data_IF_463319064142
#
_entry.id   IF_463319064142
#
_cell.length_a   1.000
_cell.length_b   1.000
_cell.length_c   1.000
_cell.angle_alpha   90.00
_cell.angle_beta   90.00
_cell.angle_gamma   90.00
#
_symmetry.space_group_name_H-M   'P 1'
#
loop_
_entity.id
_entity.type
_entity.pdbx_description
1 polymer ?
#
# COMPACT_ATOMS: atom_id res chain seq x y z
N UNK A 1 10.24 -5.52 -18.17
CA UNK A 1 9.76 -5.38 -17.01
C UNK A 1 9.17 -6.83 -15.93
N UNK A 2 8.37 -7.70 -16.91
CA UNK A 2 8.22 -8.64 -16.81
C UNK A 2 9.42 -9.45 -16.29
N UNK A 3 10.56 -9.19 -17.33
CA UNK A 3 11.78 -10.58 -17.36
C UNK A 3 12.50 -10.05 -15.86
N UNK A 4 12.86 -8.68 -14.96
CA UNK A 4 13.16 -8.08 -14.10
C UNK A 4 12.34 -8.86 -13.04
N UNK A 5 11.01 -8.73 -13.04
CA UNK A 5 10.62 -9.24 -11.63
C UNK A 5 10.27 -10.73 -11.60
N UNK A 6 10.60 -11.25 -12.51
CA UNK A 6 11.00 -12.92 -12.78
C UNK A 6 12.24 -13.10 -11.93
N UNK A 7 12.81 -12.67 -12.24
CA UNK A 7 14.84 -12.70 -12.18
C UNK A 7 14.97 -12.42 -10.46
N UNK A 8 13.99 -10.82 -10.26
CA UNK A 8 13.48 -10.68 -8.75
C UNK A 8 13.59 -11.80 -8.08
N UNK A 9 12.32 -12.38 -8.28
CA UNK A 9 11.54 -13.70 -7.44
C UNK A 9 12.61 -15.17 -7.60
N UNK A 10 13.19 -15.52 -9.06
CA UNK A 10 13.96 -16.49 -8.65
C UNK A 10 15.02 -16.35 -7.69
N UNK A 11 15.61 -14.89 -7.66
CA UNK A 11 16.38 -14.73 -6.64
C UNK A 11 16.56 -14.18 -4.92
N UNK A 12 14.82 -14.58 -4.91
CA UNK A 12 14.20 -14.29 -3.69
C UNK A 12 13.78 -13.34 -3.27
N UNK A 13 14.03 -12.44 -3.83
CA UNK A 13 13.36 -11.36 -3.61
C UNK A 13 11.51 -11.45 -3.80
N UNK A 14 10.97 -11.07 -2.81
CA UNK A 14 9.45 -11.88 -2.59
C UNK A 14 8.20 -10.69 -2.32
N UNK A 15 9.20 -9.10 -2.15
CA UNK A 15 8.31 -8.22 -1.84
C UNK A 15 8.37 -7.32 -2.96
N UNK A 16 7.61 -6.78 -3.82
CA UNK A 16 7.25 -6.06 -4.38
C UNK A 16 6.26 -4.93 -4.16
N UNK A 17 7.12 -3.25 -4.26
CA UNK A 17 6.39 -2.43 -3.73
C UNK A 17 6.28 -1.10 -4.56
N UNK A 18 4.74 -1.13 -4.48
CA UNK A 18 3.96 -0.19 -5.34
C UNK A 18 3.46 1.02 -4.99
N UNK A 19 3.26 2.27 -5.80
CA UNK A 19 1.92 2.99 -5.08
C UNK A 19 1.08 3.59 -6.71
N UNK A 20 -0.23 3.37 -6.33
CA UNK A 20 -1.14 4.09 -6.55
C UNK A 20 -0.58 5.62 -8.16
N UNK A 21 0.61 6.52 -7.94
CA UNK A 21 1.05 7.37 -8.28
C UNK A 21 2.18 7.08 -9.06
N UNK A 22 3.05 5.77 -9.24
CA UNK A 22 4.07 5.17 -10.08
C UNK A 22 3.87 4.95 -11.12
N UNK A 23 4.69 5.49 -12.00
CA UNK A 23 4.66 5.39 -13.68
C UNK A 23 5.04 6.54 -14.27
N UNK A 24 5.12 6.38 -15.25
CA UNK A 24 4.97 7.78 -16.38
C UNK A 24 3.40 8.19 -16.29
N UNK A 25 2.25 7.45 -15.93
CA UNK A 25 0.79 7.87 -16.05
C UNK A 25 0.57 7.61 -14.30
N UNK A 26 -0.11 7.88 -13.81
CA UNK A 26 -0.98 7.42 -12.22
C UNK A 26 -1.59 6.32 -12.63
N UNK A 27 -1.02 5.09 -11.81
CA UNK A 27 -1.71 3.83 -12.04
C UNK A 27 -0.66 2.67 -12.64
N UNK A 28 -0.05 3.40 -13.44
CA UNK A 28 0.46 2.72 -14.48
C UNK A 28 1.60 1.40 -14.06
N UNK A 29 2.49 1.63 -13.29
CA UNK A 29 3.32 0.47 -12.50
C UNK A 29 2.15 -0.47 -11.80
N UNK A 30 1.15 0.22 -11.28
CA UNK A 30 -0.18 -1.13 -11.01
C UNK A 30 -0.66 -2.17 -11.71
N UNK A 31 -0.89 -1.49 -12.84
CA UNK A 31 -1.46 -2.21 -14.14
C UNK A 31 -0.17 -3.07 -14.97
N UNK A 32 0.79 -2.91 -14.68
CA UNK A 32 2.18 -3.76 -15.52
C UNK A 32 2.21 -4.26 -14.60
N UNK A 33 2.44 -4.54 -13.72
CA UNK A 33 2.25 -5.52 -12.62
C UNK A 33 0.86 -6.56 -12.53
N UNK A 34 -0.16 -5.98 -12.29
CA UNK A 34 -1.15 -6.83 -12.91
C UNK A 34 -1.35 -7.94 -13.87
N UNK A 35 -0.94 -7.21 -14.84
CA UNK A 35 -0.18 -8.06 -16.11
C UNK A 35 0.47 -9.07 -15.81
N UNK A 36 1.80 -9.08 -14.97
CA UNK A 36 2.63 -9.69 -14.92
C UNK A 36 2.22 -10.70 -13.90
N UNK A 37 1.55 -10.74 -13.01
CA UNK A 37 0.40 -11.31 -11.81
C UNK A 37 -0.07 -12.71 -12.88
N UNK A 38 -1.00 -11.96 -13.69
CA UNK A 38 -2.03 -12.50 -14.40
C UNK A 38 -1.46 -13.87 -15.61
N UNK A 39 -0.05 -13.06 -16.27
CA UNK A 39 0.64 -14.10 -17.32
C UNK A 39 1.89 -14.84 -16.53
N UNK A 40 2.24 -14.57 -14.80
CA UNK A 40 3.75 -15.07 -14.93
C UNK A 40 3.48 -15.52 -13.47
N UNK A 41 3.75 -14.60 -12.23
CA UNK A 41 3.71 -14.42 -10.75
C UNK A 41 2.29 -15.08 -10.02
N UNK A 42 1.28 -15.44 -11.07
CA UNK A 42 0.04 -14.84 -10.03
C UNK A 42 -0.20 -16.44 -9.33
N UNK A 43 0.54 -17.63 -9.99
CA UNK A 43 0.88 -19.17 -9.83
C UNK A 43 1.27 -18.97 -7.71
N UNK A 44 2.12 -17.85 -7.94
CA UNK A 44 2.87 -17.49 -6.44
C UNK A 44 2.71 -16.33 -5.61
N UNK A 45 1.10 -16.12 -5.31
CA UNK A 45 0.58 -15.06 -4.44
C UNK A 45 0.76 -15.31 -3.18
N UNK A 46 0.91 -16.58 -2.54
CA UNK A 46 0.88 -17.38 -1.47
C UNK A 46 2.03 -16.96 -1.24
N UNK A 47 2.76 -16.43 -1.95
CA UNK A 47 4.62 -16.31 -1.72
C UNK A 47 4.95 -15.04 -1.77
N UNK A 48 4.11 -14.49 -2.11
CA UNK A 48 4.32 -12.85 -3.11
C UNK A 48 3.74 -11.70 -1.70
N UNK A 49 4.88 -10.91 -1.00
CA UNK A 49 4.25 -9.81 -0.14
C UNK A 49 3.95 -8.37 -1.49
N UNK A 50 3.13 -8.00 -1.81
CA UNK A 50 2.64 -6.96 -2.18
C UNK A 50 1.90 -5.72 -1.66
N UNK A 51 2.53 -4.45 -1.74
CA UNK A 51 2.17 -3.70 -1.03
C UNK A 51 2.19 -1.97 -2.00
N UNK A 52 1.31 -1.69 -1.70
CA UNK A 52 1.03 -0.10 -2.54
C UNK A 52 0.42 0.61 -1.62
N UNK A 53 0.48 2.14 -2.10
CA UNK A 53 0.66 3.23 -1.10
C UNK A 53 -0.82 3.80 -2.03
N UNK A 54 -1.23 5.13 -0.98
CA UNK A 54 -1.95 5.79 -1.74
C UNK A 54 -1.89 7.77 -0.59
N UNK A 55 -1.92 8.70 -1.52
CA UNK A 55 -1.64 10.30 -0.71
C UNK A 55 -1.30 11.19 -1.64
N UNK A 56 -0.97 10.84 -2.87
CA UNK A 56 -0.78 12.11 -4.01
C UNK A 56 -2.09 12.11 -5.37
N UNK A 57 -1.98 13.46 -5.90
CA UNK A 57 -3.14 13.38 -6.58
C UNK A 57 -3.23 12.12 -7.92
N UNK A 58 -4.25 11.58 -7.77
CA UNK A 58 -4.79 10.38 -8.98
C UNK A 58 -6.05 11.03 -9.74
N UNK A 59 -6.95 11.88 -9.40
CA UNK A 59 -8.29 12.61 -10.22
C UNK A 59 -8.20 13.62 -9.79
N UNK A 60 -9.23 14.75 -10.56
CA UNK A 60 -9.42 16.00 -10.16
C UNK A 60 -10.60 16.09 -9.19
N UNK A 61 -10.46 17.31 -8.31
CA UNK A 61 -11.49 17.41 -7.47
C UNK A 61 -11.07 17.28 -5.66
N UNK A 62 -12.34 17.59 -4.83
CA UNK A 62 -11.97 17.45 -3.66
C UNK A 62 -11.45 15.77 -2.95
N UNK A 63 -11.43 15.40 -3.64
CA UNK A 63 -11.40 13.47 -3.13
C UNK A 63 -10.13 13.01 -3.59
N UNK A 64 -9.50 13.92 -5.01
CA UNK A 64 -8.43 13.03 -5.37
C UNK A 64 -6.92 12.55 -4.98
N UNK A 65 -6.73 13.26 -3.62
CA UNK A 65 -5.63 13.50 -2.95
C UNK A 65 -5.50 13.45 -1.75
N UNK A 66 -4.47 13.21 -1.01
CA UNK A 66 -4.16 13.29 0.52
C UNK A 66 -4.79 11.99 1.42
N UNK A 67 -5.32 12.65 2.66
CA UNK A 67 -5.58 11.33 3.06
C UNK A 67 -6.85 11.24 3.82
N UNK A 68 -7.98 11.81 3.34
CA UNK A 68 -9.32 11.16 3.38
C UNK A 68 -9.84 10.21 3.60
N UNK A 69 -10.71 9.96 4.01
CA UNK A 69 -11.11 8.26 4.22
C UNK A 69 -11.80 8.05 3.12
N UNK A 70 -12.47 8.73 2.45
CA UNK A 70 -13.14 8.66 1.11
C UNK A 70 -11.45 8.47 0.20
N UNK A 71 -11.09 9.27 -0.07
CA UNK A 71 -9.73 8.87 -0.82
C UNK A 71 -9.29 7.62 -0.73
N UNK A 72 -8.58 7.13 0.68
CA UNK A 72 -7.71 6.11 0.78
C UNK A 72 -8.55 5.05 0.92
N UNK A 73 -9.95 4.89 0.70
CA UNK A 73 -10.97 3.48 0.66
C UNK A 73 -10.91 3.39 -1.14
N UNK A 74 -11.06 4.77 -1.26
CA UNK A 74 -11.37 4.89 -3.18
C UNK A 74 -10.10 4.13 -3.81
N UNK A 75 -9.31 5.18 -3.38
CA UNK A 75 -8.03 4.24 -3.87
C UNK A 75 -7.42 3.16 -3.71
N UNK A 76 -7.57 2.58 -2.85
CA UNK A 76 -7.31 1.14 -2.21
C UNK A 76 -8.25 0.24 -3.48
N UNK A 77 -9.24 0.64 -3.87
CA UNK A 77 -10.08 -0.44 -4.28
C UNK A 77 -10.28 -0.18 -5.80
N UNK A 78 -9.26 0.98 -6.96
CA UNK A 78 -8.57 1.62 -7.27
C UNK A 78 -7.71 0.65 -7.61
N UNK A 79 -6.28 0.96 -6.96
CA UNK A 79 -5.34 -0.70 -7.06
C UNK A 79 -5.97 -2.05 -7.31
N UNK A 80 -6.44 -2.49 -5.89
CA UNK A 80 -6.79 -3.61 -6.16
C UNK A 80 -7.10 -3.77 -7.55
N UNK A 81 -8.09 -3.24 -8.49
CA UNK A 81 -8.39 -3.68 -9.28
C UNK A 81 -7.63 -3.20 -10.48
N UNK A 82 -6.75 -2.13 -10.70
CA UNK A 82 -5.32 -2.10 -11.25
C UNK A 82 -4.82 -3.83 -11.46
N UNK A 83 -4.31 -4.13 -9.96
CA UNK A 83 -3.53 -5.61 -9.93
C UNK A 83 -4.40 -6.84 -10.18
N UNK A 84 -5.75 -6.65 -10.62
CA UNK A 84 -6.30 -7.77 -10.24
C UNK A 84 -7.16 -8.73 -9.52
N UNK A 85 -6.73 -8.13 -8.03
CA UNK A 85 -6.07 -8.64 -6.61
C UNK A 85 -7.35 -8.33 -5.62
N UNK A 86 -7.85 -9.44 -4.77
CA UNK A 86 -9.09 -9.43 -3.83
C UNK A 86 -8.14 -8.37 -3.06
N UNK A 87 -6.56 -8.39 -2.21
CA UNK A 87 -6.38 -7.64 -0.76
C UNK A 87 -4.23 -7.75 -1.77
N UNK A 88 -4.23 -6.49 -0.85
CA UNK A 88 -2.60 -6.46 -1.11
C UNK A 88 -2.29 -6.74 0.32
N UNK A 89 -0.72 -7.09 0.70
CA UNK A 89 -0.74 -7.38 1.83
C UNK A 89 -0.48 -6.19 2.65
N UNK A 90 0.26 -5.20 2.41
CA UNK A 90 0.10 -3.65 3.35
C UNK A 90 0.19 -3.28 2.29
N UNK A 91 -0.74 -2.05 3.01
CA UNK A 91 -1.48 -0.35 2.08
C UNK A 91 -0.69 0.80 3.11
N UNK A 92 -0.13 1.36 2.60
CA UNK A 92 0.57 2.40 3.18
C UNK A 92 -0.23 4.07 2.67
N UNK A 93 -0.76 4.45 3.76
CA UNK A 93 -1.26 6.06 3.64
C UNK A 93 0.63 6.88 3.05
N UNK A 94 0.55 7.47 1.94
CA UNK A 94 2.13 7.54 1.30
C UNK A 94 2.55 8.80 2.04
N UNK A 95 1.61 9.54 2.74
CA UNK A 95 2.54 10.86 2.86
C UNK A 95 1.43 11.78 4.03
N UNK A 96 1.72 12.19 5.37
CA UNK A 96 1.14 12.85 5.57
C UNK A 96 0.13 13.60 5.41
N UNK A 97 -1.49 13.77 5.24
CA UNK A 97 -2.21 15.04 5.33
C UNK A 97 -2.22 16.21 6.44
N UNK A 98 -1.89 17.13 6.65
CA UNK A 98 -1.91 18.23 7.42
C UNK A 98 -3.21 18.72 7.40
N UNK A 99 -4.32 18.44 7.03
CA UNK A 99 -5.70 18.99 6.68
C UNK A 99 -6.54 17.95 7.24
N UNK A 100 -6.26 16.37 7.30
CA UNK A 100 -7.01 15.62 7.88
C UNK A 100 -7.04 15.28 9.01
N UNK A 101 -7.92 15.09 9.79
CA UNK A 101 -7.65 14.18 11.05
C UNK A 101 -7.67 13.06 11.27
N UNK A 102 -6.36 13.26 11.92
CA UNK A 102 -5.34 11.77 11.71
C UNK A 102 -6.43 10.36 11.96
N UNK A 103 -7.47 10.48 13.02
CA UNK A 103 -8.33 9.69 13.44
C UNK A 103 -8.97 9.74 12.12
N UNK A 104 -9.25 9.86 11.18
CA UNK A 104 -10.14 9.66 10.23
C UNK A 104 -9.26 8.88 9.28
N UNK A 105 -7.82 9.50 8.60
CA UNK A 105 -7.13 8.70 8.31
C UNK A 105 -6.54 7.39 8.67
N UNK A 106 -6.26 7.05 10.02
CA UNK A 106 -6.15 5.88 10.82
C UNK A 106 -7.48 5.12 10.74
N UNK A 107 -8.82 5.47 11.11
CA UNK A 107 -9.87 4.72 10.44
C UNK A 107 -10.26 4.72 9.42
N UNK A 108 -9.92 5.04 8.50
CA UNK A 108 -9.75 4.01 6.94
C UNK A 108 -9.33 2.99 6.78
N UNK A 109 -7.82 3.56 7.99
CA UNK A 109 -6.52 2.00 7.17
C UNK A 109 -7.44 1.12 8.22
N UNK A 110 -7.64 1.23 9.41
CA UNK A 110 -8.37 0.10 10.04
C UNK A 110 -9.71 -0.49 9.42
N UNK A 111 -10.39 0.00 8.81
CA UNK A 111 -11.42 -0.37 8.24
C UNK A 111 -11.01 -1.16 7.12
N UNK A 112 -10.01 -0.70 5.87
CA UNK A 112 -9.73 -1.48 5.08
C UNK A 112 -9.02 -2.98 5.36
N UNK A 113 -8.33 -3.15 6.53
CA UNK A 113 -7.66 -4.01 7.31
C UNK A 113 -9.49 -4.78 7.45
N UNK A 114 -9.86 -4.92 8.23
CA UNK A 114 -11.40 -5.38 8.93
C UNK A 114 -12.30 -5.90 7.86
N UNK A 115 -12.05 -5.12 6.67
CA UNK A 115 -12.36 -5.61 5.44
C UNK A 115 -11.76 -6.46 4.53
N UNK A 116 -10.73 -7.49 5.38
CA UNK A 116 -9.78 -8.26 4.10
C UNK A 116 -8.83 -7.74 3.12
N UNK A 117 -8.67 -6.46 2.86
CA UNK A 117 -8.91 -6.08 1.55
C UNK A 117 -7.14 -5.69 1.40
N UNK A 118 -6.39 -5.70 2.88
CA UNK A 118 -4.89 -5.64 3.56
C UNK A 118 -4.84 -6.22 4.40
N UNK A 119 -3.69 -7.17 4.54
CA UNK A 119 -3.40 -7.69 6.46
C UNK A 119 -2.51 -6.64 7.36
N UNK A 120 -1.71 -5.75 6.53
CA UNK A 120 -0.96 -4.66 7.21
C UNK A 120 -1.28 -3.35 6.35
N UNK A 121 -1.40 -2.47 7.85
CA UNK A 121 -1.06 -0.73 7.84
C UNK A 121 -0.22 -0.05 7.93
N UNK A 122 0.51 0.84 6.90
CA UNK A 122 1.80 1.61 7.11
C UNK A 122 1.29 3.14 7.33
N UNK A 123 1.57 3.83 7.99
CA UNK A 123 1.69 5.13 8.04
C UNK A 123 3.31 6.02 7.85
N UNK A 124 3.53 6.84 7.10
CA UNK A 124 5.29 7.86 6.69
C UNK A 124 5.52 7.81 8.07
N UNK A 125 6.93 7.69 7.96
CA UNK A 125 7.42 8.41 9.15
C UNK A 125 7.27 9.88 9.82
N UNK A 126 7.08 9.68 10.85
CA UNK A 126 6.49 10.47 11.62
C UNK A 126 7.52 10.75 12.80
N UNK A 127 7.64 12.54 13.52
CA UNK A 127 8.49 12.72 14.62
C UNK A 127 7.88 12.13 15.68
N UNK A 128 8.45 11.42 16.94
CA UNK A 128 8.47 11.01 17.92
C UNK A 128 6.76 11.71 18.87
N UNK A 129 6.62 12.87 18.62
CA UNK A 129 5.56 13.27 19.32
C UNK A 129 3.95 12.78 18.92
N UNK A 130 4.34 12.70 18.01
CA UNK A 130 3.11 12.14 17.10
C UNK A 130 3.42 10.74 16.57
N UNK A 131 3.34 9.94 17.23
CA UNK A 131 3.32 8.50 17.32
C UNK A 131 2.44 7.95 18.33
N UNK A 132 2.34 9.03 19.38
CA UNK A 132 2.03 8.14 20.88
C UNK A 132 0.31 8.26 20.22
N UNK A 133 -0.09 9.31 19.19
CA UNK A 133 -1.89 8.75 19.68
C UNK A 133 -2.26 7.77 18.19
N UNK A 134 -1.87 7.61 17.33
CA UNK A 134 -1.98 6.68 15.87
C UNK A 134 -1.59 5.23 16.77
N UNK A 135 -0.63 5.06 18.02
CA UNK A 135 -0.74 3.76 18.73
C UNK A 135 -1.78 3.73 19.47
N UNK A 136 -2.48 3.99 20.74
CA UNK A 136 -3.20 4.41 20.64
C UNK A 136 -4.88 4.27 20.42
N UNK A 137 -4.59 4.82 18.86
CA UNK A 137 -5.85 4.32 18.60
C UNK A 137 -6.00 2.84 17.76
N UNK A 138 -4.53 2.64 17.19
CA UNK A 138 -4.30 1.56 16.73
C UNK A 138 -5.05 -0.29 17.70
N UNK A 139 -4.43 0.34 19.46
CA UNK A 139 -4.35 -0.88 20.24
C UNK A 139 -6.24 -0.83 20.30
N UNK A 140 -7.27 -0.30 20.08
CA UNK A 140 -8.47 -0.39 20.26
C UNK A 140 -8.96 -0.85 19.04
N UNK A 141 -8.38 -1.36 17.69
CA UNK A 141 -9.14 -1.79 16.63
C UNK A 141 -8.25 -2.55 15.88
N UNK A 142 -7.43 -3.67 17.24
CA UNK A 142 -7.13 -4.93 16.96
C UNK A 142 -6.13 -4.81 15.15
N UNK A 143 -5.98 -3.82 14.37
CA UNK A 143 -5.54 -4.28 13.70
C UNK A 143 -3.65 -3.72 13.80
N UNK A 144 -2.70 -4.95 12.99
CA UNK A 144 -1.53 -4.38 13.30
C UNK A 144 -1.14 -3.29 12.97
N UNK A 145 -0.29 -2.12 13.66
CA UNK A 145 0.60 -1.36 13.17
C UNK A 145 1.87 -1.68 12.44
N UNK A 146 2.42 -1.57 11.35
CA UNK A 146 4.02 -1.86 11.22
C UNK A 146 4.53 -0.16 10.94
N UNK A 147 5.24 0.04 11.18
CA UNK A 147 5.77 0.98 11.33
C UNK A 147 6.87 0.58 9.83
N UNK A 148 7.49 1.56 8.90
CA UNK A 148 8.14 1.10 7.75
C UNK A 148 9.27 0.64 8.35
N UNK A 149 10.03 1.02 9.25
CA UNK A 149 11.41 0.48 10.08
C UNK A 149 10.58 -0.61 10.73
N UNK A 150 9.68 -1.47 11.09
CA UNK A 150 9.11 -2.80 11.52
C UNK A 150 9.00 -3.64 10.32
N UNK A 151 8.25 -3.13 9.54
CA UNK A 151 8.06 -4.06 8.08
C UNK A 151 9.50 -4.09 7.57
N UNK A 152 10.34 -3.37 7.56
CA UNK A 152 11.89 -3.67 6.61
C UNK A 152 12.45 -4.54 7.36
N UNK A 153 12.43 -5.08 9.03
CA UNK A 153 12.32 -5.93 9.57
C UNK A 153 12.47 -7.38 9.11
N UNK A 154 10.97 -7.64 8.83
CA UNK A 154 10.54 -8.73 8.24
C UNK A 154 10.95 -9.19 6.82
N UNK A 155 11.18 -7.94 6.32
CA UNK A 155 11.54 -8.16 4.62
C UNK A 155 12.80 -7.72 5.02
N UNK A 156 13.73 -8.82 4.08
CA UNK A 156 15.28 -8.83 4.09
C UNK A 156 15.50 -8.33 2.44
N UNK A 157 14.43 -8.23 1.58
CA UNK A 157 14.64 -7.78 -0.10
C UNK A 157 13.05 -7.52 -0.02
N UNK A 158 13.17 -5.86 -0.92
CA UNK A 158 11.67 -5.50 -1.78
C UNK A 158 12.26 -5.04 -3.17
N UNK A 159 11.68 -5.10 -4.16
CA UNK A 159 11.92 -4.28 -5.22
C UNK A 159 10.43 -3.39 -5.66
N UNK A 160 11.35 -1.98 -5.34
CA UNK A 160 10.18 -0.89 -6.05
C UNK A 160 10.54 -1.19 -7.31
N UNK A 161 9.26 -1.22 -7.81
CA UNK A 161 8.24 -0.82 -9.20
C UNK A 161 7.81 0.49 -9.20
N UNK A 162 9.09 1.46 -10.31
CA UNK A 162 8.39 2.47 -10.80
C UNK A 162 8.62 2.15 -12.51
N UNK A 163 7.68 2.48 -12.87
CA UNK A 163 7.38 2.12 -14.23
C UNK A 163 8.03 3.38 -15.47
#
# INVERSE_FOLDING_TARGET
MRALCRTAFDNGITHFDLANNYGPEPGAAERNFGRILHDDLGVYRDELIISTKAGYEMWDGPYGNWGSRKYLLASLDQSLRRMGLDYVDIFYHHRMDPNTPLEETMGALAQACAAARHCMSAYPTMTAPRWKKPLRFWTNCMCRLSSIRTATRFLTARLKITA
#
